data_IF_610073749133
#
_entry.id   IF_610073749133
#
_cell.length_a   1.000
_cell.length_b   1.000
_cell.length_c   1.000
_cell.angle_alpha   90.00
_cell.angle_beta   90.00
_cell.angle_gamma   90.00
#
_symmetry.space_group_name_H-M   'P 1'
#
loop_
_entity.id
_entity.type
_entity.pdbx_description
1 polymer ?
#
# COMPACT_ATOMS: atom_id res chain seq x y z
N UNK A 1 -5.88 16.67 -10.74
CA UNK A 1 -4.93 15.56 -11.28
C UNK A 1 -3.69 15.93 -10.88
N UNK A 2 -2.60 16.65 -10.44
CA UNK A 2 -1.58 17.07 -9.70
C UNK A 2 -1.90 16.44 -8.73
N UNK A 3 -2.57 16.90 -7.44
CA UNK A 3 -2.70 16.70 -6.17
C UNK A 3 -3.49 15.22 -5.89
N UNK A 4 -3.89 14.97 -6.64
CA UNK A 4 -4.24 13.28 -6.72
C UNK A 4 -3.62 12.55 -7.35
N UNK A 5 -2.65 12.53 -8.04
CA UNK A 5 -1.19 12.00 -8.07
C UNK A 5 -0.25 11.84 -7.27
N UNK A 6 0.41 13.42 -6.62
CA UNK A 6 0.99 13.32 -5.45
C UNK A 6 0.52 12.76 -4.30
N UNK A 7 -1.01 12.70 -3.90
CA UNK A 7 -1.18 11.76 -2.82
C UNK A 7 -1.66 10.83 -2.82
N UNK A 8 -1.60 9.95 -3.61
CA UNK A 8 -1.44 8.59 -4.44
C UNK A 8 0.03 8.16 -3.79
N UNK A 9 0.82 8.60 -5.02
CA UNK A 9 2.08 8.47 -4.65
C UNK A 9 2.91 8.28 -3.86
N UNK A 10 2.83 9.49 -3.14
CA UNK A 10 3.37 9.58 -1.26
C UNK A 10 2.45 8.65 -0.09
N UNK A 11 1.17 8.95 0.24
CA UNK A 11 0.33 7.91 0.76
C UNK A 11 0.88 6.26 0.56
N UNK A 12 1.08 5.94 -0.59
CA UNK A 12 1.48 4.57 -0.91
C UNK A 12 2.79 4.08 -0.57
N UNK A 13 3.53 5.17 -1.36
CA UNK A 13 5.22 4.61 -1.22
C UNK A 13 5.38 4.86 0.39
N UNK A 14 5.11 5.81 1.14
CA UNK A 14 5.48 5.76 2.93
C UNK A 14 4.79 4.52 3.25
N UNK A 15 3.24 4.25 2.72
CA UNK A 15 2.54 3.27 3.66
C UNK A 15 2.85 1.67 3.69
N UNK A 16 3.63 1.17 1.94
CA UNK A 16 4.25 0.35 1.57
C UNK A 16 5.33 -0.31 1.71
N UNK A 17 6.19 0.28 2.51
CA UNK A 17 7.21 0.53 2.63
C UNK A 17 7.54 -0.60 3.82
N UNK A 18 7.95 -1.44 3.95
CA UNK A 18 8.25 -2.11 5.09
C UNK A 18 7.00 -3.16 5.70
N UNK A 19 6.02 -3.29 4.61
CA UNK A 19 4.62 -4.15 4.93
C UNK A 19 4.55 -5.69 4.61
N UNK A 20 3.80 -6.04 5.00
CA UNK A 20 3.91 -7.52 3.97
C UNK A 20 4.32 -7.69 3.00
N UNK A 21 3.90 -7.26 2.18
CA UNK A 21 3.92 -7.30 0.41
C UNK A 21 5.57 -7.04 0.32
N UNK A 22 6.22 -6.05 0.84
CA UNK A 22 7.35 -5.85 0.90
C UNK A 22 8.37 -6.74 1.31
N UNK A 23 7.61 -7.25 2.02
CA UNK A 23 8.90 -8.60 2.64
C UNK A 23 8.48 -9.90 1.65
N UNK A 24 6.88 -10.41 1.09
CA UNK A 24 6.74 -11.15 0.32
C UNK A 24 7.83 -10.39 -0.96
N UNK A 25 8.23 -9.76 -1.73
CA UNK A 25 8.63 -9.29 -2.46
C UNK A 25 10.41 -9.63 -2.36
N UNK A 26 10.89 -9.21 -1.39
CA UNK A 26 12.26 -9.43 -0.35
C UNK A 26 12.21 -11.09 -0.56
N UNK A 27 11.51 -11.96 -0.12
CA UNK A 27 11.54 -13.39 -0.19
C UNK A 27 12.08 -13.57 -1.39
N UNK A 28 10.78 -13.98 -2.14
CA UNK A 28 10.57 -14.10 -3.56
C UNK A 28 12.01 -13.91 -4.49
N UNK A 29 12.36 -12.27 -4.66
CA UNK A 29 13.49 -11.87 -5.20
C UNK A 29 15.02 -12.69 -4.81
N UNK A 30 14.53 -13.29 -3.49
CA UNK A 30 15.94 -14.27 -3.13
C UNK A 30 16.05 -15.39 -3.52
N UNK A 31 14.85 -16.12 -4.17
CA UNK A 31 14.46 -17.08 -4.91
C UNK A 31 14.68 -17.41 -6.05
N UNK A 32 14.26 -16.67 -7.14
CA UNK A 32 13.45 -16.32 -7.94
C UNK A 32 14.41 -15.04 -8.45
N UNK A 33 14.34 -15.16 -10.23
CA UNK A 33 14.54 -13.58 -10.76
C UNK A 33 13.85 -12.48 -10.82
N UNK A 34 14.33 -11.71 -9.79
CA UNK A 34 14.43 -10.15 -9.68
C UNK A 34 13.34 -9.29 -10.39
N UNK A 35 13.75 -9.37 -12.04
CA UNK A 35 12.74 -9.07 -12.78
C UNK A 35 11.29 -9.64 -12.88
N UNK A 36 11.53 -10.98 -12.26
CA UNK A 36 10.10 -11.49 -12.79
C UNK A 36 9.51 -11.51 -11.66
N UNK A 37 9.92 -11.41 -10.34
CA UNK A 37 9.27 -10.86 -8.92
C UNK A 37 8.72 -9.72 -9.00
N UNK A 38 9.32 -8.75 -9.24
CA UNK A 38 9.27 -6.84 -9.51
C UNK A 38 8.10 -6.65 -10.70
N UNK A 39 8.28 -7.64 -11.55
CA UNK A 39 6.59 -7.96 -12.51
C UNK A 39 5.36 -8.40 -12.18
N UNK A 40 5.58 -9.17 -11.06
CA UNK A 40 4.16 -10.02 -10.80
C UNK A 40 3.58 -9.38 -9.31
N UNK A 41 5.21 -9.05 -8.66
CA UNK A 41 4.17 -7.94 -7.40
C UNK A 41 3.47 -6.64 -8.15
N UNK A 42 3.88 -5.81 -9.20
CA UNK A 42 3.96 -4.76 -9.56
C UNK A 42 2.60 -4.77 -10.21
N UNK A 43 2.36 -6.01 -10.94
CA UNK A 43 0.95 -6.25 -11.59
C UNK A 43 0.03 -6.44 -11.04
N UNK A 44 0.24 -7.30 -9.92
CA UNK A 44 -1.02 -7.45 -8.52
C UNK A 44 -1.54 -6.06 -8.05
N UNK A 45 -0.52 -5.26 -7.47
CA UNK A 45 -0.48 -4.07 -6.77
C UNK A 45 -1.32 -2.58 -8.01
N UNK A 46 -1.01 -2.95 -9.17
CA UNK A 46 -1.79 -2.49 -10.42
C UNK A 46 -2.96 -2.41 -10.10
N UNK A 47 -3.32 -3.94 -10.63
CA UNK A 47 -4.41 -4.77 -10.57
C UNK A 47 -5.60 -4.11 -9.50
N UNK A 48 -5.10 -4.27 -8.06
CA UNK A 48 -5.79 -3.67 -6.84
C UNK A 48 -5.86 -2.24 -7.04
N UNK A 49 -5.18 -1.29 -7.08
CA UNK A 49 -5.13 0.15 -7.79
C UNK A 49 -6.26 0.66 -8.51
N UNK A 50 -6.34 -0.22 -9.65
CA UNK A 50 -7.11 -0.05 -10.55
C UNK A 50 -8.79 -0.71 -9.88
N UNK A 51 -8.82 -1.67 -9.07
CA UNK A 51 -10.05 -1.99 -8.69
C UNK A 51 -10.62 -1.23 -7.55
N UNK A 52 -9.43 -0.83 -6.41
CA UNK A 52 -9.99 0.57 -5.61
C UNK A 52 -10.60 1.73 -5.87
N UNK A 53 -9.89 2.23 -7.34
CA UNK A 53 -10.25 3.35 -7.72
C UNK A 53 -11.56 2.86 -8.61
N UNK A 54 -11.67 2.11 -9.02
CA UNK A 54 -13.14 1.40 -9.99
C UNK A 54 -14.31 2.00 -8.81
N UNK A 55 -13.79 0.87 -7.03
CA UNK A 55 -14.81 1.24 -6.08
C UNK A 55 -15.04 2.44 -5.52
N UNK A 56 -14.10 2.99 -5.45
CA UNK A 56 -13.86 5.04 -5.21
C UNK A 56 -15.10 5.76 -6.13
N UNK A 57 -15.00 4.86 -7.18
CA UNK A 57 -15.96 6.06 -8.58
C UNK A 57 -17.23 5.51 -8.74
N UNK A 58 -17.61 3.97 -7.96
CA UNK A 58 -18.80 3.94 -7.58
C UNK A 58 -19.37 5.01 -5.97
N UNK A 59 -18.23 4.73 -5.18
CA UNK A 59 -18.68 5.31 -4.22
C UNK A 59 -18.97 7.35 -4.45
N UNK A 60 -18.57 7.07 -5.26
CA UNK A 60 -18.01 9.32 -5.61
C UNK A 60 -19.86 9.61 -6.32
N UNK A 61 -20.60 8.33 -6.28
CA UNK A 61 -22.00 8.99 -6.76
C UNK A 61 -22.62 9.45 -5.22
N UNK A 62 -22.38 9.11 -4.44
CA UNK A 62 -22.84 9.75 -2.76
C UNK A 62 -22.43 11.42 -2.79
N UNK A 63 -23.35 11.86 -2.28
CA UNK A 63 -23.16 13.35 -1.84
C UNK A 63 -21.87 13.98 -1.39
N UNK A 64 -21.63 14.61 -2.10
CA UNK A 64 -19.97 15.26 -1.94
C UNK A 64 -19.79 15.52 -0.57
N UNK A 65 -20.59 15.84 0.27
CA UNK A 65 -20.57 16.49 1.55
C UNK A 65 -20.54 15.13 3.24
N UNK A 66 -20.88 13.97 2.56
CA UNK A 66 -20.73 12.79 2.86
C UNK A 66 -19.39 11.75 2.85
N UNK A 67 -18.84 12.20 1.29
CA UNK A 67 -17.55 11.62 1.22
C UNK A 67 -16.52 13.05 1.98
N UNK A 68 -16.67 13.88 1.70
CA UNK A 68 -15.89 15.00 2.54
C UNK A 68 -15.54 14.49 3.97
N UNK A 69 -16.98 14.22 4.42
CA UNK A 69 -16.80 13.95 6.21
C UNK A 69 -16.06 12.12 6.01
N UNK A 70 -16.43 11.27 5.73
CA UNK A 70 -15.88 10.03 5.19
C UNK A 70 -14.36 10.21 5.23
N UNK A 71 -13.69 11.23 4.38
CA UNK A 71 -12.53 11.26 4.33
C UNK A 71 -11.21 11.52 5.01
N UNK A 72 -12.33 12.78 5.75
CA UNK A 72 -11.59 13.18 6.64
C UNK A 72 -11.68 11.99 8.32
N UNK A 73 -12.24 11.54 8.25
CA UNK A 73 -12.89 10.76 9.61
C UNK A 73 -12.17 9.57 9.34
N UNK A 74 -11.71 8.72 7.91
CA UNK A 74 -10.55 7.57 7.88
C UNK A 74 -9.79 8.32 7.60
N UNK A 75 -9.05 9.30 7.21
CA UNK A 75 -7.79 9.54 7.52
C UNK A 75 -7.33 9.88 8.96
N UNK A 76 -7.83 10.60 9.07
CA UNK A 76 -7.49 10.82 11.04
C UNK A 76 -7.70 9.29 11.62
N UNK A 77 -8.98 8.34 11.71
CA UNK A 77 -9.07 7.77 12.29
C UNK A 77 -7.57 6.64 11.78
N UNK A 78 -7.44 6.24 11.07
CA UNK A 78 -5.91 5.65 10.20
C UNK A 78 -4.66 6.34 10.93
N UNK A 79 -4.42 7.69 10.78
CA UNK A 79 -3.34 8.42 11.27
C UNK A 79 -3.21 8.20 12.65
N UNK A 80 -4.19 8.51 13.46
CA UNK A 80 -4.32 7.86 14.86
C UNK A 80 -4.20 6.59 15.17
N UNK A 81 -4.23 5.72 14.75
CA UNK A 81 -4.32 4.16 15.06
C UNK A 81 -2.86 3.94 14.37
N UNK A 82 -2.13 4.19 13.32
CA UNK A 82 -0.91 4.28 13.00
C UNK A 82 0.11 4.66 13.86
N UNK A 83 0.13 6.26 14.42
CA UNK A 83 1.12 6.50 15.33
C UNK A 83 0.32 5.81 16.94
N UNK A 84 -0.80 5.31 17.03
CA UNK A 84 -1.23 4.55 18.26
C UNK A 84 0.02 3.10 18.33
N UNK A 85 -0.05 2.67 17.49
CA UNK A 85 0.03 1.52 16.71
C UNK A 85 2.03 1.41 17.20
N UNK A 86 2.67 2.47 16.25
CA UNK A 86 4.31 2.81 16.18
C UNK A 86 4.60 3.04 17.45
N UNK A 87 3.71 3.76 18.69
CA UNK A 87 4.19 4.47 20.42
C UNK A 87 4.59 2.58 20.75
N UNK A 88 3.30 1.92 20.64
CA UNK A 88 3.78 0.59 20.90
C UNK A 88 4.28 -1.00 20.52
N UNK A 89 5.00 -0.11 19.08
CA UNK A 89 6.08 -1.25 18.47
C UNK A 89 6.64 -1.17 19.68
N UNK A 90 7.66 -2.56 20.24
CA UNK A 90 8.86 -2.73 20.41
C UNK A 90 9.73 -2.94 19.38
N UNK A 91 11.05 -2.86 19.47
CA UNK A 91 12.29 -2.83 18.21
C UNK A 91 11.93 -4.52 17.62
N UNK A 92 11.26 -5.56 17.93
CA UNK A 92 10.87 -6.74 17.46
C UNK A 92 9.37 -6.70 16.63
N UNK A 93 8.88 -5.54 16.43
CA UNK A 93 8.13 -5.54 15.46
C UNK A 93 8.38 -6.07 13.91
N UNK A 94 9.12 -5.71 13.42
CA UNK A 94 9.26 -5.92 12.16
C UNK A 94 9.82 -7.17 11.69
N UNK A 95 9.32 -7.89 13.07
CA UNK A 95 9.43 -9.18 12.75
C UNK A 95 8.08 -10.27 12.53
N UNK A 96 6.74 -9.32 12.83
CA UNK A 96 5.61 -9.71 12.74
C UNK A 96 5.23 -10.36 11.01
N UNK A 97 5.33 -8.85 10.30
CA UNK A 97 5.38 -8.59 8.59
C UNK A 97 6.10 -9.46 8.52
N UNK A 98 7.51 -9.73 8.51
CA UNK A 98 8.42 -10.72 8.56
C UNK A 98 8.07 -11.77 8.12
N UNK A 99 7.44 -12.31 9.16
CA UNK A 99 7.30 -13.42 9.73
C UNK A 99 5.80 -14.00 8.95
N UNK A 100 5.22 -13.29 8.93
CA UNK A 100 3.97 -13.44 8.16
C UNK A 100 3.84 -13.43 6.56
N UNK A 101 5.00 -13.09 6.00
CA UNK A 101 5.79 -12.75 4.75
C UNK A 101 5.92 -14.35 4.45
N UNK A 102 6.90 -14.64 5.66
CA UNK A 102 7.34 -16.06 5.33
C UNK A 102 6.22 -17.21 4.97
N UNK A 103 5.93 -16.92 5.57
CA UNK A 103 4.56 -18.37 5.97
C UNK A 103 3.45 -18.17 5.02
N UNK A 104 3.38 -17.17 4.25
CA UNK A 104 2.70 -17.06 3.25
C UNK A 104 3.29 -17.60 2.13
N UNK A 105 4.63 -17.37 1.92
CA UNK A 105 5.26 -17.85 1.08
C UNK A 105 5.88 -19.21 1.39
N UNK A 106 6.18 -19.92 2.54
CA UNK A 106 5.80 -21.52 2.58
C UNK A 106 4.96 -22.26 2.51
N UNK A 107 3.59 -21.71 2.48
CA UNK A 107 1.98 -22.19 2.18
C UNK A 107 2.02 -22.30 0.77
N UNK A 108 2.83 -21.01 0.13
CA UNK A 108 2.61 -21.42 -1.41
C UNK A 108 3.78 -22.54 -2.10
N UNK A 109 4.38 -22.89 -1.89
CA UNK A 109 5.43 -23.42 -1.61
C UNK A 109 5.07 -25.36 -2.00
N UNK A 110 3.63 -25.49 -0.84
CA UNK A 110 3.32 -26.81 -1.08
C UNK A 110 2.31 -26.72 -2.22
N UNK A 111 1.73 -25.53 -2.85
CA UNK A 111 0.71 -25.90 -3.71
C UNK A 111 1.27 -25.90 -5.32
N UNK A 112 2.99 -25.11 -5.27
CA UNK A 112 3.20 -24.77 -6.53
C UNK A 112 4.65 -25.88 -6.83
N UNK A 113 4.86 -26.43 -8.22
CA UNK A 113 5.61 -27.16 -8.43
C UNK A 113 7.11 -26.88 -8.00
N UNK A 114 8.47 -27.52 -7.41
CA UNK A 114 9.47 -27.33 -7.28
C UNK A 114 10.43 -26.52 -8.63
N UNK A 115 10.48 -26.92 -9.15
CA UNK A 115 10.80 -26.17 -10.83
C UNK A 115 9.68 -25.13 -11.35
N UNK A 116 9.88 -23.55 -11.24
CA UNK A 116 9.13 -22.83 -12.19
C UNK A 116 9.22 -22.65 -12.92
N UNK A 117 8.52 -22.55 -14.16
CA UNK A 117 8.81 -21.42 -15.51
C UNK A 117 8.72 -20.04 -15.33
N UNK A 118 9.08 -19.30 -15.84
CA UNK A 118 9.11 -17.67 -15.58
C UNK A 118 7.38 -17.40 -15.22
N UNK A 119 6.78 -17.89 -16.14
CA UNK A 119 5.28 -17.52 -16.16
C UNK A 119 5.16 -17.78 -14.49
N UNK A 120 5.18 -18.76 -14.52
CA UNK A 120 4.98 -19.88 -12.89
C UNK A 120 5.61 -18.45 -11.71
N UNK A 121 6.28 -17.88 -11.75
CA UNK A 121 7.11 -17.40 -11.04
C UNK A 121 6.47 -15.92 -10.81
N UNK A 122 6.10 -15.23 -12.35
CA UNK A 122 5.22 -13.54 -11.90
C UNK A 122 3.95 -14.97 -11.89
N UNK A 123 3.41 -14.99 -11.52
CA UNK A 123 2.29 -15.99 -11.23
C UNK A 123 1.88 -15.86 -9.71
N UNK A 124 2.80 -16.92 -9.15
CA UNK A 124 3.65 -16.80 -7.72
C UNK A 124 3.32 -15.53 -6.98
N UNK A 125 3.78 -14.87 -7.61
CA UNK A 125 4.35 -13.48 -7.20
C UNK A 125 2.97 -12.66 -7.33
N UNK A 126 2.48 -12.38 -8.45
CA UNK A 126 1.16 -12.07 -8.43
C UNK A 126 0.05 -12.14 -7.07
N UNK A 127 0.00 -14.01 -7.28
CA UNK A 127 -1.46 -14.35 -6.58
C UNK A 127 -1.35 -14.14 -4.65
N UNK A 128 0.17 -14.10 -4.52
CA UNK A 128 0.34 -13.60 -2.91
C UNK A 128 0.46 -12.17 -2.78
N UNK A 129 0.98 -11.71 -3.73
CA UNK A 129 0.65 -10.03 -3.43
C UNK A 129 -0.64 -9.46 -3.44
N UNK A 130 -1.46 -10.46 -4.75
CA UNK A 130 -2.89 -9.76 -4.69
C UNK A 130 -3.57 -10.08 -3.47
N UNK A 131 -3.37 -11.47 -3.00
CA UNK A 131 -4.20 -12.33 -2.16
C UNK A 131 -3.47 -11.36 -0.59
N UNK A 132 -2.79 -10.63 -0.28
CA UNK A 132 -1.97 -10.16 1.00
C UNK A 132 -2.82 -8.82 1.13
N UNK A 133 -2.66 -8.07 0.24
CA UNK A 133 -3.05 -7.07 -0.11
C UNK A 133 -5.05 -6.46 -0.09
N UNK A 134 -5.85 -8.12 -0.07
CA UNK A 134 -7.16 -7.53 -0.13
C UNK A 134 -7.85 -7.53 1.25
N UNK A 135 -8.31 -5.95 1.38
CA UNK A 135 -8.80 -5.52 2.35
C UNK A 135 -7.68 -4.41 3.06
N UNK A 136 -6.51 -4.34 2.85
CA UNK A 136 -5.69 -3.90 3.71
C UNK A 136 -6.21 -2.31 3.76
N UNK A 137 -5.42 -1.81 4.50
CA UNK A 137 -5.61 -0.05 4.84
C UNK A 137 -5.17 0.74 3.49
N UNK A 138 -4.41 0.28 2.59
CA UNK A 138 -3.92 1.26 1.48
C UNK A 138 -4.99 0.83 0.57
N UNK A 139 -5.64 -0.17 0.24
CA UNK A 139 -6.78 -0.43 -0.33
C UNK A 139 -8.30 0.57 0.21
N UNK A 140 -8.44 0.64 1.18
CA UNK A 140 -9.39 1.25 2.14
C UNK A 140 -8.68 2.92 1.64
N UNK A 141 -7.81 3.36 1.83
CA UNK A 141 -7.09 4.52 1.78
C UNK A 141 -7.37 5.13 0.42
N UNK A 142 -7.02 4.07 -0.93
CA UNK A 142 -7.27 4.39 -1.96
C UNK A 142 -8.23 4.21 -3.01
N UNK A 143 -9.22 3.98 -2.49
CA UNK A 143 -10.87 4.09 -2.34
C UNK A 143 -11.34 5.59 -2.09
N UNK A 144 -10.85 5.94 -1.06
CA UNK A 144 -11.50 7.01 -0.33
C UNK A 144 -10.50 8.28 -1.78
N UNK A 145 -9.33 8.23 -1.62
CA UNK A 145 -9.05 9.29 -2.53
C UNK A 145 -9.37 9.00 -3.97
N UNK A 146 -10.07 8.41 -4.59
CA UNK A 146 -10.48 7.96 -5.72
C UNK A 146 -11.73 8.20 -5.66
N UNK A 147 -12.65 8.56 -4.46
CA UNK A 147 -14.33 8.81 -4.71
C UNK A 147 -14.18 10.43 -4.42
N UNK A 148 -12.65 11.12 -3.99
CA UNK A 148 -12.82 12.69 -3.76
C UNK A 148 -11.89 13.27 -4.64
N UNK A 149 -10.55 12.66 -5.60
CA UNK A 149 -9.55 13.26 -5.96
C UNK A 149 -9.66 12.32 -7.69
N UNK A 150 -9.21 13.03 -8.31
CA UNK A 150 -9.09 12.41 -9.85
C UNK A 150 -8.76 11.06 -10.04
N UNK A 151 -9.84 10.44 -10.60
CA UNK A 151 -9.38 8.95 -10.63
C UNK A 151 -7.81 8.43 -11.39
N UNK A 152 -7.56 9.18 -12.52
CA UNK A 152 -6.58 8.72 -13.36
C UNK A 152 -5.30 9.17 -12.37
N UNK A 153 -5.45 10.53 -12.05
CA UNK A 153 -4.38 10.66 -11.47
C UNK A 153 -4.18 9.85 -9.76
N UNK A 154 -4.87 9.28 -8.61
CA UNK A 154 -4.83 8.37 -7.94
C UNK A 154 -4.41 7.06 -8.67
N UNK A 155 -5.06 6.49 -9.82
CA UNK A 155 -4.23 5.38 -10.67
C UNK A 155 -2.71 5.28 -10.48
N UNK A 156 -2.25 6.80 -11.28
CA UNK A 156 -0.78 6.73 -11.71
C UNK A 156 -0.02 6.85 -10.21
N UNK A 157 -0.48 7.82 -9.74
CA UNK A 157 0.21 7.84 -8.40
C UNK A 157 0.68 6.97 -7.89
N UNK A 158 -0.18 6.14 -7.06
CA UNK A 158 -0.51 4.94 -6.40
C UNK A 158 0.15 3.72 -7.19
N UNK A 159 0.19 3.51 -8.47
CA UNK A 159 1.01 2.36 -9.28
C UNK A 159 2.12 2.58 -9.17
N UNK A 160 2.52 4.32 -9.34
CA UNK A 160 3.99 4.10 -9.14
C UNK A 160 4.67 4.08 -7.83
N UNK A 161 3.59 4.39 -7.14
CA UNK A 161 3.95 4.04 -5.62
C UNK A 161 4.54 2.82 -5.21
N UNK A 162 3.58 1.82 -5.17
CA UNK A 162 3.51 0.31 -5.46
C UNK A 162 5.53 0.28 -5.89
N UNK A 163 5.21 0.71 -7.43
CA UNK A 163 6.10 -0.02 -7.88
C UNK A 163 7.63 0.80 -7.80
N UNK A 164 7.87 1.29 -6.85
CA UNK A 164 8.84 2.20 -6.43
C UNK A 164 8.98 1.04 -5.06
N UNK A 165 8.36 0.89 -4.58
CA UNK A 165 8.50 0.15 -3.30
C UNK A 165 8.76 -1.50 -3.42
N UNK A 166 8.01 -1.96 -4.53
CA UNK A 166 8.09 -2.96 -5.04
C UNK A 166 9.67 -2.92 -5.47
N UNK A 167 10.20 -2.28 -6.59
CA UNK A 167 11.99 -2.03 -6.56
C UNK A 167 12.78 -1.92 -5.83
N UNK A 168 12.28 -1.43 -4.50
CA UNK A 168 13.31 -1.48 -3.63
C UNK A 168 13.36 -2.30 -2.56
N UNK A 169 12.21 -3.35 -2.78
CA UNK A 169 12.48 -4.55 -2.56
C UNK A 169 13.35 -5.80 -2.79
N UNK A 170 12.90 -5.80 -4.20
CA UNK A 170 13.62 -6.89 -5.01
C UNK A 170 14.74 -6.82 -5.32
N UNK A 171 15.54 -5.31 -5.31
CA UNK A 171 16.94 -4.47 -5.34
C UNK A 171 17.44 -4.88 -4.04
N UNK A 172 17.24 -3.95 -3.07
CA UNK A 172 17.85 -3.98 -1.88
C UNK A 172 17.33 -3.93 -0.63
N UNK A 173 16.12 -5.11 -1.11
CA UNK A 173 15.11 -5.44 -0.01
C UNK A 173 16.25 -6.56 1.13
N UNK A 174 17.05 -7.12 1.24
CA UNK A 174 18.20 -8.00 1.77
C UNK A 174 18.95 -7.16 2.76
N UNK A 175 19.61 -6.15 1.99
CA UNK A 175 20.22 -5.17 2.70
C UNK A 175 19.72 -4.01 3.66
N UNK A 176 18.52 -4.34 3.38
CA UNK A 176 17.35 -2.77 4.30
C UNK A 176 17.23 -3.69 5.27
N UNK A 177 16.29 -4.99 4.77
CA UNK A 177 15.47 -6.01 6.07
C UNK A 177 16.60 -5.85 7.36
N UNK A 178 15.77 -5.42 8.09
CA UNK A 178 16.25 -5.68 9.78
C UNK A 178 17.54 -4.16 9.76
N UNK A 179 17.31 -3.30 8.97
CA UNK A 179 18.08 -1.73 9.32
C UNK A 179 16.70 -0.44 8.95
N UNK A 180 15.16 -1.03 8.49
CA UNK A 180 14.38 -0.04 8.36
C UNK A 180 13.53 -0.17 10.06
N UNK A 181 13.54 0.39 10.61
CA UNK A 181 12.56 0.44 11.39
C UNK A 181 11.35 0.57 11.35
N UNK A 182 10.77 -0.50 11.42
CA UNK A 182 9.11 -0.39 11.29
C UNK A 182 8.83 0.44 11.85
N UNK A 183 8.97 0.84 13.08
CA UNK A 183 7.84 1.90 13.94
C UNK A 183 8.20 3.05 13.69
N UNK A 184 9.48 4.08 13.17
CA UNK A 184 9.74 4.81 12.11
C UNK A 184 9.12 4.79 10.90
N UNK A 185 8.33 4.46 10.17
CA UNK A 185 7.97 3.85 8.76
C UNK A 185 6.53 4.07 9.02
N UNK A 186 5.87 3.35 10.11
CA UNK A 186 4.51 3.32 10.63
C UNK A 186 4.23 4.66 11.10
N UNK A 187 5.09 5.27 11.58
CA UNK A 187 4.99 6.58 12.67
C UNK A 187 4.99 7.36 11.43
N UNK A 188 5.39 7.79 10.25
CA UNK A 188 6.20 8.70 8.85
C UNK A 188 4.44 8.42 8.33
N UNK A 189 4.10 7.38 8.02
CA UNK A 189 2.88 6.88 7.27
C UNK A 189 1.65 7.27 8.35
N UNK A 190 1.48 7.25 9.61
CA UNK A 190 0.61 8.04 10.46
C UNK A 190 0.63 9.15 10.17
N UNK A 191 1.92 10.37 10.21
CA UNK A 191 2.12 11.21 10.39
C UNK A 191 1.33 11.80 9.14
N UNK A 192 1.64 11.15 7.91
CA UNK A 192 1.37 11.42 6.79
C UNK A 192 -0.51 11.56 6.76
N UNK A 193 -1.05 10.57 6.84
CA UNK A 193 -2.19 10.48 7.23
C UNK A 193 -3.38 11.45 7.46
N UNK A 194 -2.53 11.87 9.36
CA UNK A 194 -3.01 13.35 9.68
C UNK A 194 -3.34 14.05 8.67
N UNK A 195 -2.06 14.39 8.38
CA UNK A 195 -1.65 15.34 7.30
C UNK A 195 -2.89 15.61 6.20
N UNK A 196 -3.00 14.49 5.15
CA UNK A 196 -4.08 14.36 4.77
C UNK A 196 -5.73 15.06 5.16
N UNK A 197 -5.67 14.39 6.49
CA UNK A 197 -6.72 14.85 6.95
C UNK A 197 -6.89 15.67 7.65
N UNK A 198 -5.84 16.71 7.98
CA UNK A 198 -5.86 17.95 8.16
C UNK A 198 -5.98 19.11 6.74
N UNK A 199 -5.36 18.28 5.74
CA UNK A 199 -5.81 19.04 4.30
C UNK A 199 -7.28 19.20 3.96
N UNK A 200 -7.94 17.73 4.03
CA UNK A 200 -9.18 17.85 3.47
C UNK A 200 -10.06 18.48 4.71
N UNK A 201 -9.53 18.96 5.79
CA UNK A 201 -11.06 19.53 6.56
C UNK A 201 -10.51 21.03 6.08
N UNK A 202 -9.24 21.53 6.04
CA UNK A 202 -9.06 23.11 5.02
C UNK A 202 -10.14 23.10 3.94
N UNK A 203 -9.54 22.20 3.16
CA UNK A 203 -10.30 22.32 1.80
C UNK A 203 -12.05 22.29 1.85
N UNK A 204 -12.73 21.73 2.74
CA UNK A 204 -13.69 22.06 3.36
C UNK A 204 -14.30 23.20 3.77
N UNK A 205 -13.67 23.85 4.78
CA UNK A 205 -14.04 25.05 5.09
C UNK A 205 -13.60 26.07 3.81
N UNK A 206 -13.20 25.91 3.03
CA UNK A 206 -12.77 27.10 1.64
C UNK A 206 -14.20 26.81 1.05
N UNK A 207 -14.65 25.42 1.05
CA UNK A 207 -16.11 25.87 0.15
C UNK A 207 -17.29 25.95 0.63
N UNK A 208 -17.61 26.45 1.89
CA UNK A 208 -18.38 26.33 2.92
C UNK A 208 -18.41 28.15 2.32
N UNK A 209 -17.59 28.79 2.29
CA UNK A 209 -17.29 30.23 1.77
C UNK A 209 -17.09 31.01 0.65
N UNK A 210 -18.17 30.58 0.18
CA UNK A 210 -18.75 31.18 -1.39
C UNK A 210 -20.23 30.26 -1.57
#
# INVERSE_FOLDING_TARGET
>A
MLTAFTAGLLLITLSELGDKTFFIAVILSGRYSRKLVFFGVTLALALMTVLSVFVGQIVSVLPKNYLHYAEIILFCAFGIKLLYDASKMSAKSSQEEEQEAVEAVEKSKSKFPKRKSSFGVVLEAFLLTFTAEWGDRTQIATIALAASYHPVGVVLGATLGHAICAAIAVIGGRLIAGKISERMITAIGGCLFILFGLVAIWEGVGTQSI
#
